data_IF_257254367488
#
_entry.id   IF_257254367488
#
_cell.length_a   1.000
_cell.length_b   1.000
_cell.length_c   1.000
_cell.angle_alpha   90.00
_cell.angle_beta   90.00
_cell.angle_gamma   90.00
#
_symmetry.space_group_name_H-M   'P 1'
#
loop_
_entity.id
_entity.type
_entity.pdbx_description
1 polymer ?
#
# COMPACT_ATOMS: atom_id res chain seq x y z
N UNK A 1 -12.20 19.75 -7.28
CA UNK A 1 -10.86 18.57 -7.58
C UNK A 1 -9.95 19.22 -6.09
N UNK A 2 -9.17 18.58 -5.29
CA UNK A 2 -7.95 18.94 -4.59
C UNK A 2 -7.42 19.25 -5.68
N UNK A 3 -5.95 20.06 -5.69
CA UNK A 3 -4.48 20.47 -6.38
C UNK A 3 -3.71 19.40 -5.89
N UNK A 4 -3.46 18.66 -6.51
CA UNK A 4 -2.47 17.33 -6.91
C UNK A 4 -1.35 18.34 -6.36
N UNK A 5 -0.87 17.63 -4.89
CA UNK A 5 0.88 18.03 -4.43
C UNK A 5 1.58 17.83 -5.67
N UNK A 6 2.79 18.64 -5.44
CA UNK A 6 4.08 18.30 -6.04
C UNK A 6 5.10 18.35 -5.55
N UNK A 7 4.73 18.79 -4.12
CA UNK A 7 5.69 18.51 -2.81
C UNK A 7 5.79 16.79 -2.71
N UNK A 8 7.26 16.45 -2.27
CA UNK A 8 7.45 15.17 -1.80
C UNK A 8 7.06 14.80 -0.83
N UNK A 9 5.82 13.66 -0.61
CA UNK A 9 5.58 13.21 0.97
C UNK A 9 6.29 11.91 0.99
N UNK A 10 6.93 11.90 2.36
CA UNK A 10 7.73 10.90 2.90
C UNK A 10 7.39 10.25 3.79
N UNK A 11 6.84 8.74 3.89
CA UNK A 11 6.19 7.82 4.65
C UNK A 11 6.97 6.93 5.24
N UNK A 12 7.22 6.76 6.49
CA UNK A 12 7.55 5.53 7.44
C UNK A 12 7.15 4.48 7.58
N UNK A 13 7.20 3.79 6.66
CA UNK A 13 6.62 2.08 6.42
C UNK A 13 7.27 1.67 7.57
N UNK A 14 8.53 1.26 7.87
CA UNK A 14 8.90 1.05 8.87
C UNK A 14 8.15 0.88 10.32
N UNK A 15 7.90 2.08 10.92
CA UNK A 15 7.53 2.76 11.74
C UNK A 15 6.15 2.30 11.81
N UNK A 16 5.49 2.45 10.85
CA UNK A 16 4.40 1.16 10.38
C UNK A 16 3.72 0.13 10.64
N UNK A 17 4.99 -0.86 10.08
CA UNK A 17 5.30 -1.82 10.23
C UNK A 17 5.15 -2.17 11.65
N UNK A 18 6.61 -1.91 12.11
CA UNK A 18 6.64 -2.31 13.58
C UNK A 18 5.55 -1.69 14.74
N UNK A 19 4.31 -0.53 14.78
CA UNK A 19 3.28 -0.70 15.28
C UNK A 19 1.95 -1.59 15.04
N UNK A 20 2.29 -1.88 14.01
CA UNK A 20 1.24 -3.03 13.99
C UNK A 20 1.00 -4.63 14.22
N UNK A 21 2.87 -4.85 13.90
CA UNK A 21 2.86 -6.26 14.61
C UNK A 21 3.03 -7.03 13.35
N UNK A 22 2.63 -8.54 13.52
CA UNK A 22 2.25 -9.35 12.85
C UNK A 22 1.00 -9.37 11.65
N UNK A 23 0.49 -9.58 10.69
CA UNK A 23 -0.44 -9.39 9.90
C UNK A 23 -1.56 -10.77 10.65
N UNK A 24 -2.94 -10.31 9.78
CA UNK A 24 -2.93 -9.88 8.45
C UNK A 24 -3.44 -8.24 8.91
N UNK A 25 -3.45 -7.32 8.15
CA UNK A 25 -3.02 -5.91 8.16
C UNK A 25 -3.28 -5.00 7.31
N UNK A 26 -4.35 -4.05 6.83
CA UNK A 26 -3.77 -3.08 5.93
C UNK A 26 -3.76 -1.70 6.67
N UNK A 27 -2.96 -0.92 5.81
CA UNK A 27 -3.41 0.57 6.02
C UNK A 27 -3.27 1.20 4.65
N UNK A 28 -4.28 2.40 4.66
CA UNK A 28 -3.93 3.19 3.80
C UNK A 28 -3.33 4.55 3.99
N UNK A 29 -2.32 4.35 3.03
CA UNK A 29 -1.27 5.70 3.01
C UNK A 29 -1.60 6.95 2.13
N UNK A 30 -2.23 6.93 0.82
CA UNK A 30 -2.86 8.05 0.33
C UNK A 30 -2.86 8.03 -0.93
N UNK A 31 -4.12 8.94 -1.37
CA UNK A 31 -4.44 8.90 -2.78
C UNK A 31 -4.27 10.38 -3.16
N UNK A 32 -4.06 10.94 -4.18
CA UNK A 32 -3.43 12.21 -4.45
C UNK A 32 -4.33 12.04 -5.77
N UNK A 33 -5.59 11.23 -6.61
CA UNK A 33 -6.15 11.26 -8.14
C UNK A 33 -4.59 10.82 -9.33
N UNK A 34 -3.71 10.52 -8.67
CA UNK A 34 -2.96 9.81 -9.66
C UNK A 34 -2.84 8.84 -9.21
N UNK A 35 -2.68 8.54 -7.97
CA UNK A 35 -1.84 6.71 -7.39
C UNK A 35 -3.12 6.86 -6.36
N UNK A 36 -3.56 5.37 -6.02
CA UNK A 36 -3.99 5.06 -4.47
C UNK A 36 -2.80 4.15 -3.92
N UNK A 37 -2.67 4.52 -2.52
CA UNK A 37 -1.14 3.69 -2.20
C UNK A 37 -1.59 3.05 -0.81
N UNK A 38 -1.75 1.62 -0.84
CA UNK A 38 -1.69 1.18 1.63
C UNK A 38 -0.72 0.40 0.93
N UNK A 39 -0.46 -0.07 2.16
CA UNK A 39 0.54 -0.94 2.92
C UNK A 39 -0.16 -2.24 3.41
N UNK A 40 0.08 -3.53 3.29
CA UNK A 40 -0.71 -4.90 3.54
C UNK A 40 0.75 -5.57 3.83
N UNK A 41 0.19 -6.44 5.06
CA UNK A 41 1.11 -7.63 5.81
C UNK A 41 -0.01 -8.64 5.69
N UNK A 42 0.58 -10.31 5.06
CA UNK A 42 -0.07 -11.11 4.85
C UNK A 42 0.32 -12.28 6.09
N UNK A 43 -0.25 -13.00 6.61
CA UNK A 43 -0.20 -13.92 7.38
C UNK A 43 1.02 -15.62 6.08
N UNK A 44 1.76 -15.73 7.19
CA UNK A 44 2.60 -16.70 6.05
C UNK A 44 1.09 -18.04 5.72
N UNK A 45 1.45 -18.72 4.19
CA UNK A 45 0.56 -19.67 3.64
C UNK A 45 -1.31 -18.66 3.34
N UNK A 46 -1.12 -17.28 2.98
CA UNK A 46 -1.81 -16.62 2.32
C UNK A 46 -1.62 -16.66 0.43
N UNK A 47 -2.85 -16.82 0.31
CA UNK A 47 -2.85 -17.13 -1.14
C UNK A 47 -3.31 -15.55 -1.87
N UNK A 48 -2.93 -14.80 -3.14
CA UNK A 48 -3.21 -14.44 -3.91
C UNK A 48 -4.66 -14.13 -3.88
N UNK A 49 -5.35 -12.72 -4.41
CA UNK A 49 -6.37 -12.42 -4.95
C UNK A 49 -6.50 -12.15 -6.41
N UNK A 50 -6.63 -13.34 -7.19
CA UNK A 50 -6.43 -13.13 -8.41
C UNK A 50 -7.69 -12.54 -8.97
N UNK A 51 -7.29 -11.31 -9.68
CA UNK A 51 -8.34 -10.17 -10.04
C UNK A 51 -7.75 -9.21 -11.15
N UNK A 52 -8.63 -8.70 -12.16
CA UNK A 52 -8.15 -7.95 -13.39
C UNK A 52 -8.75 -6.59 -13.50
N UNK A 53 -7.92 -5.23 -13.49
CA UNK A 53 -8.05 -4.25 -13.70
C UNK A 53 -8.29 -3.40 -14.61
N UNK A 54 -9.40 -3.06 -15.64
CA UNK A 54 -9.55 -2.75 -17.38
C UNK A 54 -8.62 -1.65 -17.11
N UNK A 55 -8.83 -0.68 -16.07
CA UNK A 55 -8.96 0.87 -15.94
C UNK A 55 -7.44 1.73 -15.41
N UNK A 56 -6.50 0.53 -14.40
CA UNK A 56 -5.56 1.12 -14.15
C UNK A 56 -4.84 -0.14 -13.60
N UNK A 57 -3.34 0.19 -13.82
CA UNK A 57 -2.07 -0.68 -13.72
C UNK A 57 -1.98 -0.81 -11.85
N UNK A 58 -1.99 -2.10 -11.76
CA UNK A 58 -1.79 -2.37 -10.00
C UNK A 58 -0.31 -3.02 -9.68
N UNK A 59 0.99 -2.58 -9.32
CA UNK A 59 1.78 -3.46 -9.17
C UNK A 59 2.45 -3.66 -7.14
N UNK A 60 3.36 -4.11 -7.29
CA UNK A 60 3.53 -4.38 -5.69
C UNK A 60 5.34 -4.21 -5.58
N UNK A 61 5.56 -3.82 -4.20
CA UNK A 61 6.67 -3.90 -3.77
C UNK A 61 7.26 -4.72 -2.62
N UNK A 62 7.85 -5.27 -2.61
CA UNK A 62 8.24 -6.62 -1.34
C UNK A 62 9.01 -5.90 -0.62
N UNK A 63 8.23 -5.05 0.83
CA UNK A 63 9.38 -4.52 2.20
C UNK A 63 9.88 -5.46 2.69
N UNK A 64 9.49 -6.71 3.03
CA UNK A 64 9.76 -7.79 4.34
C UNK A 64 9.29 -8.83 3.83
N UNK A 65 9.82 -9.69 4.09
CA UNK A 65 9.63 -11.28 3.97
C UNK A 65 9.73 -12.25 4.74
#
# INVERSE_FOLDING_TARGET
>A
MLPISTEPMQIRTSKIIDSKGDGPWYEALFSDGRNNVGLICDTPGSVNDDHYHPDFNEFWIILKG
#
